data_IF_680374856189
#
_entry.id   IF_680374856189
#
_cell.length_a   1.000
_cell.length_b   1.000
_cell.length_c   1.000
_cell.angle_alpha   90.00
_cell.angle_beta   90.00
_cell.angle_gamma   90.00
#
_symmetry.space_group_name_H-M   'P 1'
#
loop_
_entity.id
_entity.type
_entity.pdbx_description
1 polymer ?
#
# COMPACT_ATOMS: atom_id res chain seq x y z
N UNK A 1 -2.04 -26.83 -10.34
CA UNK A 1 -2.62 -25.20 -10.42
C UNK A 1 -2.49 -24.79 -9.15
N UNK A 2 -1.19 -24.00 -8.73
CA UNK A 2 -1.64 -24.07 -7.45
C UNK A 2 -2.27 -22.64 -7.42
N UNK A 3 -3.45 -22.12 -6.43
CA UNK A 3 -3.93 -20.83 -6.28
C UNK A 3 -2.84 -20.37 -5.51
N UNK A 4 -2.58 -19.13 -6.03
CA UNK A 4 -1.87 -17.99 -5.37
C UNK A 4 -2.35 -17.26 -4.12
N UNK A 5 -2.18 -17.88 -2.96
CA UNK A 5 -2.51 -16.93 -1.57
C UNK A 5 -1.78 -15.63 -1.49
N UNK A 6 -2.37 -14.79 -2.02
CA UNK A 6 -1.82 -13.14 -1.96
C UNK A 6 -2.37 -12.55 -0.81
N UNK A 7 -1.33 -12.66 -0.09
CA UNK A 7 -1.26 -11.75 1.70
C UNK A 7 -1.65 -9.94 1.76
N UNK A 8 -2.86 -9.98 2.15
CA UNK A 8 -3.05 -8.41 2.43
C UNK A 8 -3.91 -8.35 3.44
N UNK A 9 -3.45 -8.06 4.49
CA UNK A 9 -4.12 -7.48 5.80
C UNK A 9 -5.26 -7.74 6.59
N UNK A 10 -6.08 -9.13 5.39
CA UNK A 10 -7.22 -9.56 5.86
C UNK A 10 -7.13 -11.58 6.61
N UNK A 11 -8.12 -11.89 7.21
CA UNK A 11 -8.18 -13.06 7.41
C UNK A 11 -8.41 -13.94 6.12
N UNK A 12 -7.41 -14.91 5.71
CA UNK A 12 -7.29 -15.60 4.34
C UNK A 12 -8.69 -15.91 3.76
N UNK A 13 -8.73 -15.69 2.73
CA UNK A 13 -10.02 -15.72 2.31
C UNK A 13 -9.79 -16.12 1.08
N UNK A 14 -10.24 -17.15 0.47
CA UNK A 14 -10.03 -17.99 -1.51
C UNK A 14 -10.61 -16.74 -1.98
N UNK A 15 -11.74 -15.64 -1.50
CA UNK A 15 -12.66 -14.99 -2.16
C UNK A 15 -12.47 -13.42 -1.56
N UNK A 16 -12.32 -12.41 -2.62
CA UNK A 16 -12.44 -11.06 -2.05
C UNK A 16 -14.07 -10.74 -1.69
N UNK A 17 -14.21 -9.95 -0.80
CA UNK A 17 -15.34 -9.64 0.03
C UNK A 17 -15.64 -8.21 -0.03
N UNK A 18 -16.46 -7.59 -0.98
CA UNK A 18 -16.76 -6.38 -1.14
C UNK A 18 -16.89 -5.90 0.31
N UNK A 19 -17.41 -4.94 1.04
CA UNK A 19 -18.29 -4.09 2.55
C UNK A 19 -19.57 -4.98 2.04
N UNK A 20 -20.51 -4.64 1.13
CA UNK A 20 -21.63 -5.40 0.94
C UNK A 20 -21.73 -6.67 1.10
N UNK A 21 -20.94 -7.25 0.97
CA UNK A 21 -20.41 -8.74 0.81
C UNK A 21 -20.50 -9.22 2.46
N UNK A 22 -19.18 -8.81 3.07
CA UNK A 22 -18.53 -8.50 4.13
C UNK A 22 -19.52 -8.54 5.40
N UNK A 23 -20.31 -7.54 5.17
CA UNK A 23 -21.62 -6.99 5.64
C UNK A 23 -23.03 -7.93 5.77
N UNK A 24 -23.15 -9.37 4.73
CA UNK A 24 -23.88 -9.90 4.82
C UNK A 24 -23.79 -10.92 6.08
N UNK A 25 -21.96 -11.03 6.59
CA UNK A 25 -22.21 -11.86 7.65
C UNK A 25 -21.82 -10.88 9.02
N UNK A 26 -22.72 -12.13 9.66
CA UNK A 26 -22.76 -11.35 11.43
C UNK A 26 -21.56 -11.04 11.65
N UNK A 27 -21.57 -9.98 13.09
CA UNK A 27 -20.35 -9.55 13.58
C UNK A 27 -19.57 -10.29 14.35
N UNK A 28 -20.73 -11.09 15.52
CA UNK A 28 -20.10 -12.24 16.00
C UNK A 28 -19.25 -13.23 15.61
N UNK A 29 -19.82 -13.83 14.00
CA UNK A 29 -18.94 -14.64 13.42
C UNK A 29 -17.79 -14.60 13.00
N UNK A 30 -17.52 -13.02 12.29
CA UNK A 30 -16.15 -12.42 11.96
C UNK A 30 -15.33 -12.52 13.03
N UNK A 31 -15.65 -12.08 14.94
CA UNK A 31 -15.20 -11.75 16.01
C UNK A 31 -14.62 -13.34 16.80
N UNK A 32 -15.37 -14.57 15.81
CA UNK A 32 -15.21 -15.68 15.78
C UNK A 32 -13.96 -16.27 15.81
N UNK A 33 -13.92 -16.14 14.16
CA UNK A 33 -13.16 -16.06 12.99
C UNK A 33 -12.00 -15.87 13.46
N UNK A 34 -11.79 -14.04 14.02
CA UNK A 34 -10.69 -13.66 14.14
C UNK A 34 -9.89 -14.23 15.52
N UNK A 35 -10.57 -14.47 16.43
CA UNK A 35 -10.24 -14.88 17.72
C UNK A 35 -9.46 -16.44 17.56
N UNK A 36 -10.07 -18.03 16.64
CA UNK A 36 -9.66 -18.16 16.21
C UNK A 36 -8.24 -18.54 15.63
N UNK A 37 -7.76 -17.99 14.51
CA UNK A 37 -7.27 -17.23 13.52
C UNK A 37 -5.69 -16.61 14.44
N UNK A 38 -6.11 -16.04 15.43
CA UNK A 38 -5.04 -14.83 16.53
C UNK A 38 -4.77 -15.71 17.70
N UNK A 39 -5.54 -17.38 17.82
CA UNK A 39 -5.11 -17.76 19.09
C UNK A 39 -4.10 -17.71 20.00
N UNK A 40 -2.89 -17.39 19.11
CA UNK A 40 -1.55 -18.16 19.74
C UNK A 40 -0.84 -16.63 19.86
N UNK A 41 -1.33 -15.31 18.69
CA UNK A 41 -0.66 -14.12 18.73
C UNK A 41 -0.60 -13.38 19.70
N UNK A 42 0.32 -12.56 20.32
CA UNK A 42 0.24 -11.26 21.16
C UNK A 42 0.70 -9.96 20.59
N UNK A 43 -0.01 -9.45 20.87
CA UNK A 43 -0.87 -8.72 21.70
C UNK A 43 -2.55 -9.24 21.19
N UNK A 44 -2.67 -9.26 19.94
CA UNK A 44 -3.84 -9.72 19.04
C UNK A 44 -5.08 -10.17 19.75
N UNK A 45 -4.61 -11.89 20.35
CA UNK A 45 -5.37 -12.46 21.31
C UNK A 45 -5.67 -11.75 22.25
N UNK A 46 -5.35 -10.70 23.05
CA UNK A 46 -5.76 -10.17 24.67
C UNK A 46 -6.68 -9.21 23.86
N UNK A 47 -6.33 -8.31 23.30
CA UNK A 47 -7.42 -7.15 22.29
C UNK A 47 -8.24 -7.82 21.46
N UNK A 48 -8.88 -8.91 20.94
CA UNK A 48 -9.82 -9.78 20.57
C UNK A 48 -11.10 -10.13 21.64
N UNK A 49 -10.54 -10.62 22.58
CA UNK A 49 -11.21 -10.61 24.06
C UNK A 49 -11.73 -9.94 24.75
N UNK A 50 -11.22 -8.66 24.40
CA UNK A 50 -11.78 -7.04 25.00
C UNK A 50 -13.00 -7.14 23.79
N UNK A 51 -12.97 -7.12 22.61
CA UNK A 51 -13.64 -6.63 21.70
C UNK A 51 -15.04 -7.28 21.81
N UNK A 52 -16.11 -6.48 21.42
CA UNK A 52 -17.27 -7.29 21.53
C UNK A 52 -18.06 -6.87 19.90
N UNK A 53 -18.94 -7.70 19.64
CA UNK A 53 -19.42 -7.84 18.35
C UNK A 53 -19.97 -6.75 17.57
N UNK A 54 -20.80 -5.80 18.70
CA UNK A 54 -21.20 -4.85 18.15
C UNK A 54 -20.54 -3.30 17.63
N UNK A 55 -19.37 -3.83 18.59
CA UNK A 55 -17.87 -2.53 17.84
C UNK A 55 -16.81 -3.23 17.20
N UNK A 56 -17.90 -3.95 16.29
CA UNK A 56 -16.51 -4.81 15.11
C UNK A 56 -17.52 -4.02 13.82
N UNK A 57 -16.39 -3.09 13.27
CA UNK A 57 -16.35 -2.78 11.86
C UNK A 57 -15.92 -3.12 10.80
N UNK A 58 -16.38 -4.02 9.91
CA UNK A 58 -16.20 -4.85 8.80
C UNK A 58 -16.41 -3.83 8.01
N UNK A 59 -15.07 -3.81 7.01
CA UNK A 59 -14.85 -3.44 5.73
C UNK A 59 -14.66 -3.57 4.45
N UNK A 60 -14.33 -4.97 4.84
CA UNK A 60 -14.37 -6.29 3.67
C UNK A 60 -12.96 -5.63 3.34
N UNK A 61 -12.78 -6.60 1.88
CA UNK A 61 -11.50 -7.14 1.79
C UNK A 61 -10.50 -5.49 1.31
N UNK A 62 -8.78 -5.32 1.73
CA UNK A 62 -8.41 -4.48 0.97
C UNK A 62 -8.02 -5.01 -0.13
N UNK A 63 -8.33 -3.98 -1.42
CA UNK A 63 -8.69 -4.33 -2.91
C UNK A 63 -6.98 -2.86 -3.37
N UNK A 64 -6.10 -4.13 -4.23
CA UNK A 64 -5.18 -3.44 -4.72
C UNK A 64 -5.47 -3.02 -6.46
N UNK A 65 -5.80 -1.28 -6.31
CA UNK A 65 -5.87 -1.13 -7.91
C UNK A 65 -5.71 -1.72 -9.02
N UNK A 66 -6.12 -2.46 -10.23
CA UNK A 66 -5.46 -2.78 -11.43
C UNK A 66 -4.58 -1.69 -12.10
N UNK A 67 -3.98 -2.45 -12.72
CA UNK A 67 -2.99 -0.54 -13.24
C UNK A 67 -4.21 0.01 -14.43
N UNK A 68 -4.02 1.11 -14.33
CA UNK A 68 -4.68 2.13 -14.91
C UNK A 68 -3.75 2.03 -16.21
N UNK A 69 -4.27 2.01 -17.24
CA UNK A 69 -3.97 2.14 -18.68
C UNK A 69 -3.10 3.22 -19.07
N UNK A 70 -4.22 4.17 -19.05
CA UNK A 70 -4.28 5.83 -19.25
C UNK A 70 -4.53 6.04 -18.20
N UNK A 71 -3.90 7.39 -18.10
CA UNK A 71 -4.41 8.88 -16.84
C UNK A 71 -4.91 9.90 -17.35
N UNK A 72 -5.39 10.23 -18.64
CA UNK A 72 -5.98 11.06 -19.00
C UNK A 72 -6.26 10.60 -20.08
N UNK A 73 -7.77 11.62 -20.67
CA UNK A 73 -8.07 11.53 -22.07
C UNK A 73 -8.74 12.66 -22.20
N UNK A 74 -8.79 13.35 -23.13
CA UNK A 74 -9.20 14.88 -23.74
C UNK A 74 -8.60 15.81 -22.70
N UNK A 75 -9.40 16.47 -21.90
CA UNK A 75 -9.04 17.60 -20.89
C UNK A 75 -9.22 17.00 -19.02
N UNK A 76 -9.33 15.47 -19.28
CA UNK A 76 -9.45 15.25 -18.02
C UNK A 76 -8.01 14.31 -17.58
N UNK A 77 -7.90 14.36 -16.47
CA UNK A 77 -6.51 13.76 -15.72
C UNK A 77 -7.35 12.95 -14.69
N UNK A 78 -6.77 12.01 -14.59
CA UNK A 78 -6.92 10.90 -12.88
C UNK A 78 -5.80 11.70 -11.94
N UNK A 79 -5.83 11.88 -10.91
CA UNK A 79 -5.08 11.63 -9.89
C UNK A 79 -5.10 10.89 -8.45
N UNK A 80 -4.31 10.91 -7.72
CA UNK A 80 -4.41 9.89 -6.26
C UNK A 80 -5.21 9.01 -6.81
N UNK A 81 -5.66 7.74 -5.50
CA UNK A 81 -6.21 6.56 -5.71
C UNK A 81 -6.86 6.68 -6.69
N UNK A 82 -7.60 7.47 -7.59
CA UNK A 82 -8.03 7.31 -8.59
C UNK A 82 -7.33 6.82 -9.81
N UNK A 83 -5.96 6.92 -9.96
CA UNK A 83 -5.27 6.00 -10.56
C UNK A 83 -4.32 5.35 -10.42
N UNK A 84 -3.52 5.40 -8.83
CA UNK A 84 -3.02 4.41 -7.99
C UNK A 84 -2.76 4.59 -6.97
N UNK A 85 -4.15 3.88 -6.51
CA UNK A 85 -4.04 3.33 -5.01
C UNK A 85 -3.13 1.99 -4.17
N UNK A 86 -1.84 2.13 -4.00
CA UNK A 86 -1.36 1.39 -3.54
C UNK A 86 -1.63 0.66 -2.51
N UNK A 87 -1.25 -0.76 -2.16
CA UNK A 87 -1.99 -1.45 -1.45
C UNK A 87 -1.26 -0.64 0.43
N UNK A 88 -1.81 -0.88 1.40
CA UNK A 88 -1.70 0.10 2.44
C UNK A 88 -0.63 -0.21 3.00
N UNK A 89 0.20 -1.48 3.08
CA UNK A 89 0.76 -1.82 3.62
C UNK A 89 2.51 -0.97 2.87
N UNK A 90 2.26 -0.08 2.25
CA UNK A 90 3.14 0.88 1.57
C UNK A 90 2.77 2.16 2.44
N UNK A 91 2.04 2.57 2.96
CA UNK A 91 1.82 3.78 3.61
C UNK A 91 1.99 5.16 2.80
N UNK A 92 2.01 5.20 1.60
CA UNK A 92 2.44 5.91 0.65
C UNK A 92 1.12 6.33 -0.06
N UNK A 93 -0.30 6.30 0.37
CA UNK A 93 -1.08 6.37 -0.81
C UNK A 93 -1.41 8.32 -0.85
N UNK A 94 -1.53 8.93 0.66
CA UNK A 94 -1.27 10.19 0.89
C UNK A 94 -0.49 10.83 0.21
N UNK A 95 0.47 10.94 -0.19
CA UNK A 95 2.46 11.19 -0.36
C UNK A 95 2.32 10.91 -2.23
N UNK A 96 1.60 9.76 -2.47
CA UNK A 96 1.76 9.46 -3.98
C UNK A 96 0.90 10.77 -4.53
N UNK A 97 -0.55 11.02 -3.71
CA UNK A 97 -1.47 11.87 -4.03
C UNK A 97 -0.96 13.24 -4.05
N UNK A 98 -0.59 13.70 -3.51
CA UNK A 98 0.44 14.69 -2.77
C UNK A 98 1.22 15.14 -4.36
N UNK A 99 2.29 13.93 -4.12
CA UNK A 99 3.09 14.58 -5.16
C UNK A 99 2.59 14.49 -6.68
N UNK A 100 1.54 13.56 -6.95
CA UNK A 100 0.72 13.81 -8.11
C UNK A 100 0.15 15.01 -8.66
N UNK A 101 -0.12 15.85 -7.19
CA UNK A 101 -0.80 17.12 -7.79
C UNK A 101 0.28 18.32 -7.71
N UNK A 102 1.23 18.24 -7.22
CA UNK A 102 2.56 18.91 -7.53
C UNK A 102 3.10 18.80 -8.99
N UNK A 103 3.24 17.55 -9.39
CA UNK A 103 3.90 17.21 -10.69
C UNK A 103 2.46 17.74 -11.83
N UNK A 104 1.47 17.64 -11.88
CA UNK A 104 0.60 17.71 -12.79
C UNK A 104 0.53 19.19 -12.40
N UNK A 105 0.51 20.41 -11.60
CA UNK A 105 0.70 21.32 -11.54
C UNK A 105 2.26 21.95 -12.48
N UNK A 106 2.95 21.13 -11.97
CA UNK A 106 4.42 21.22 -13.10
C UNK A 106 4.14 21.65 -14.34
N UNK A 107 3.53 20.10 -14.68
CA UNK A 107 2.86 19.95 -16.49
C UNK A 107 2.42 20.96 -16.78
N UNK A 108 1.55 21.70 -15.92
CA UNK A 108 0.15 22.66 -16.71
C UNK A 108 1.25 23.72 -16.42
N UNK A 109 1.83 24.56 -15.52
CA UNK A 109 2.56 25.20 -15.99
C UNK A 109 3.68 25.90 -17.23
N UNK A 110 4.09 24.35 -17.67
CA UNK A 110 5.16 24.25 -18.50
C UNK A 110 4.75 24.36 -19.74
N UNK A 111 3.35 23.33 -20.24
CA UNK A 111 3.54 22.35 -21.34
C UNK A 111 1.76 23.00 -21.66
N UNK A 112 1.21 23.31 -22.76
CA UNK A 112 -0.09 23.44 -22.74
C UNK A 112 -0.93 22.16 -22.98
N UNK A 113 -2.25 22.28 -23.23
CA UNK A 113 -2.74 20.58 -23.10
C UNK A 113 -3.08 20.25 -24.66
N UNK A 114 -3.02 18.86 -25.25
CA UNK A 114 -2.72 17.83 -23.50
C UNK A 114 -1.10 17.91 -23.97
N UNK A 115 -0.50 18.16 -23.90
CA UNK A 115 0.71 17.87 -23.37
C UNK A 115 1.27 17.76 -22.18
N UNK A 116 0.40 18.35 -21.44
CA UNK A 116 0.65 18.63 -20.00
C UNK A 116 0.40 17.33 -19.40
N UNK A 117 -1.08 16.93 -19.67
CA UNK A 117 -1.20 15.18 -19.51
C UNK A 117 -0.32 14.13 -19.65
N UNK A 118 -0.20 14.03 -20.92
CA UNK A 118 0.83 13.12 -21.18
C UNK A 118 2.12 13.40 -20.53
N UNK A 119 2.80 14.43 -20.18
CA UNK A 119 4.06 14.36 -19.25
C UNK A 119 3.66 14.17 -17.83
N UNK A 120 2.59 14.54 -17.61
CA UNK A 120 2.23 14.03 -16.02
C UNK A 120 2.40 12.34 -15.98
N UNK A 121 1.71 12.03 -17.10
CA UNK A 121 1.48 10.47 -16.27
C UNK A 121 2.88 9.86 -16.57
N UNK A 122 3.33 10.12 -17.95
CA UNK A 122 5.07 9.74 -17.80
C UNK A 122 6.16 9.87 -16.84
N UNK A 123 6.02 10.97 -15.75
CA UNK A 123 6.91 11.34 -14.74
C UNK A 123 6.46 10.62 -13.84
N UNK A 124 5.15 10.50 -13.95
CA UNK A 124 4.65 9.76 -12.55
C UNK A 124 4.20 8.11 -12.33
N UNK A 125 4.03 8.01 -13.66
CA UNK A 125 4.11 6.06 -13.90
C UNK A 125 4.91 5.17 -13.15
N UNK A 126 6.85 5.63 -13.51
CA UNK A 126 7.72 4.79 -12.91
C UNK A 126 7.96 5.03 -11.18
N UNK A 127 7.39 6.70 -10.72
CA UNK A 127 7.45 6.19 -9.41
C UNK A 127 6.38 5.93 -8.55
N UNK A 128 5.23 5.99 -9.08
CA UNK A 128 3.85 4.98 -8.59
C UNK A 128 4.19 3.45 -8.49
N UNK A 129 4.79 2.92 -9.85
CA UNK A 129 5.17 1.78 -10.42
C UNK A 129 5.93 1.03 -9.18
N UNK A 130 7.03 1.42 -8.59
CA UNK A 130 7.98 1.31 -7.72
C UNK A 130 7.37 1.16 -6.84
N UNK A 131 6.50 2.18 -6.08
CA UNK A 131 6.36 1.94 -4.59
C UNK A 131 5.00 0.70 -4.70
N UNK A 132 4.36 0.39 -5.56
CA UNK A 132 3.39 -0.71 -5.51
C UNK A 132 3.98 -1.73 -5.93
N UNK A 133 5.04 -2.03 -6.15
CA UNK A 133 6.02 -3.37 -6.55
C UNK A 133 6.68 -3.32 -5.06
N UNK A 134 7.27 -2.45 -4.23
CA UNK A 134 7.96 -2.40 -3.22
C UNK A 134 6.66 -2.89 -2.22
N UNK A 135 5.37 -2.52 -2.32
CA UNK A 135 4.83 -3.03 -1.37
C UNK A 135 3.42 -4.04 -1.36
N UNK A 136 3.67 -4.58 -2.46
CA UNK A 136 3.56 -6.08 -2.71
C UNK A 136 4.94 -7.15 -2.07
N UNK A 137 5.87 -6.61 -2.46
CA UNK A 137 7.04 -7.18 -2.17
C UNK A 137 6.84 -7.55 -0.48
N UNK A 138 6.65 -6.23 0.35
CA UNK A 138 6.29 -6.25 1.80
C UNK A 138 5.38 -7.26 2.08
N UNK A 139 4.37 -7.21 1.14
CA UNK A 139 3.19 -8.26 2.34
C UNK A 139 3.17 -9.63 1.47
N UNK A 140 4.28 -10.06 0.54
CA UNK A 140 5.04 -11.28 0.85
C UNK A 140 5.84 -11.78 1.29
N UNK A 141 6.32 -11.04 2.03
CA UNK A 141 7.71 -10.88 2.92
C UNK A 141 6.57 -11.03 4.96
N UNK A 142 5.92 -11.58 5.28
CA UNK A 142 5.59 -11.87 6.64
C UNK A 142 5.75 -12.96 7.53
N UNK A 143 6.09 -12.39 8.36
CA UNK A 143 6.69 -13.50 9.27
C UNK A 143 7.76 -14.68 9.28
N UNK A 144 9.41 -14.24 9.46
CA UNK A 144 10.14 -14.92 10.50
C UNK A 144 9.81 -16.06 11.54
N UNK A 145 9.64 -17.46 10.70
CA UNK A 145 9.40 -18.32 11.96
C UNK A 145 10.07 -18.02 13.60
N UNK A 146 9.84 -18.60 14.20
CA UNK A 146 10.46 -18.22 15.78
C UNK A 146 11.34 -18.00 16.26
N UNK A 147 12.70 -19.11 15.31
CA UNK A 147 13.85 -19.11 15.23
C UNK A 147 14.49 -18.12 14.52
N UNK A 148 13.81 -17.64 13.64
CA UNK A 148 14.21 -16.93 12.51
C UNK A 148 14.07 -15.47 13.26
N UNK A 149 12.98 -15.14 14.05
CA UNK A 149 12.63 -13.63 14.93
C UNK A 149 13.69 -13.32 15.89
N UNK A 150 14.41 -14.78 16.71
CA UNK A 150 15.41 -14.34 17.15
C UNK A 150 16.57 -14.83 17.16
N UNK A 151 16.95 -14.71 15.79
CA UNK A 151 18.53 -14.40 15.30
C UNK A 151 18.55 -13.05 14.83
N UNK A 152 17.12 -12.83 14.04
CA UNK A 152 16.68 -11.41 13.67
C UNK A 152 17.19 -10.44 14.50
N UNK A 153 16.26 -10.46 15.92
CA UNK A 153 16.30 -9.76 16.81
C UNK A 153 18.14 -9.49 17.28
N UNK A 154 18.64 -10.40 17.40
CA UNK A 154 19.91 -10.18 18.03
C UNK A 154 20.77 -9.64 16.88
N UNK A 155 21.05 -9.91 15.45
CA UNK A 155 21.62 -9.78 14.52
C UNK A 155 20.85 -8.36 14.04
N UNK A 156 20.11 -7.96 14.30
CA UNK A 156 19.06 -6.26 14.01
C UNK A 156 20.03 -4.97 14.15
N UNK A 157 20.61 -4.99 15.69
CA UNK A 157 21.26 -3.55 15.97
C UNK A 157 23.02 -3.70 15.25
N UNK A 158 23.27 -4.61 14.74
CA UNK A 158 24.84 -4.59 13.89
C UNK A 158 24.78 -4.01 12.50
N UNK A 159 23.51 -4.83 12.46
CA UNK A 159 22.96 -5.12 11.26
C UNK A 159 22.78 -3.51 10.57
N UNK A 160 22.18 -2.52 11.16
CA UNK A 160 21.69 -1.44 11.54
C UNK A 160 22.77 -0.70 11.41
N UNK A 161 23.56 -0.91 12.43
CA UNK A 161 25.00 -0.08 12.55
C UNK A 161 25.87 0.01 11.48
N UNK A 162 26.16 -1.25 10.17
CA UNK A 162 26.91 -1.55 9.47
C UNK A 162 26.49 -1.02 8.21
N UNK A 163 25.45 -2.01 7.64
CA UNK A 163 25.03 -2.12 6.45
C UNK A 163 23.67 -1.65 5.87
N UNK A 164 22.61 -2.25 7.14
CA UNK A 164 21.15 -1.23 6.79
C UNK A 164 20.94 -0.25 7.41
N UNK A 165 21.53 0.84 7.18
CA UNK A 165 21.40 2.28 7.12
C UNK A 165 20.15 2.33 6.95
N UNK A 166 18.97 3.34 7.94
CA UNK A 166 17.70 3.15 7.32
C UNK A 166 17.89 4.15 6.25
N UNK A 167 18.34 5.11 6.57
CA UNK A 167 18.59 6.15 4.88
C UNK A 167 18.92 5.10 3.75
N UNK A 168 19.34 4.74 3.70
CA UNK A 168 19.82 3.99 2.44
C UNK A 168 18.28 2.75 1.86
N UNK A 169 17.69 2.30 2.84
CA UNK A 169 16.78 1.23 2.90
C UNK A 169 15.07 2.18 2.43
N UNK A 170 15.03 3.67 3.20
CA UNK A 170 14.41 4.18 3.31
C UNK A 170 13.85 5.35 2.33
N UNK A 171 15.06 5.91 2.07
CA UNK A 171 15.77 6.83 1.46
C UNK A 171 15.16 7.10 0.09
N UNK A 172 15.02 5.77 -0.79
CA UNK A 172 14.54 6.22 -2.36
C UNK A 172 12.72 6.63 -1.72
N UNK A 173 12.33 6.07 -1.11
CA UNK A 173 10.69 6.10 -0.92
C UNK A 173 10.89 7.62 -0.05
N UNK A 174 11.07 7.82 0.82
CA UNK A 174 11.09 9.06 1.83
C UNK A 174 11.75 10.09 1.02
N UNK A 175 12.62 10.27 1.05
CA UNK A 175 13.45 10.89 0.23
C UNK A 175 13.48 11.52 -1.02
N UNK A 176 12.11 11.48 -1.80
CA UNK A 176 11.92 11.88 -3.22
C UNK A 176 11.25 12.97 -3.04
N UNK A 177 11.88 13.96 -4.00
CA UNK A 177 12.02 15.22 -4.16
C UNK A 177 11.10 15.52 -5.76
N UNK A 178 10.28 16.61 -5.72
CA UNK A 178 10.33 16.90 -6.86
C UNK A 178 10.39 18.49 -6.87
N UNK A 179 11.59 18.94 -7.72
CA UNK A 179 11.97 20.07 -7.84
C UNK A 179 10.78 21.18 -8.80
N UNK A 180 9.99 22.17 -7.82
CA UNK A 180 8.94 22.89 -8.85
C UNK A 180 10.05 23.33 -10.14
N UNK A 181 11.05 24.16 -9.85
CA UNK A 181 11.88 25.39 -10.29
C UNK A 181 12.31 24.64 -11.71
N UNK A 182 12.68 23.22 -11.43
CA UNK A 182 12.93 22.21 -13.25
C UNK A 182 11.70 22.43 -13.73
N UNK A 183 12.38 23.05 -15.12
CA UNK A 183 11.02 23.01 -16.65
C UNK A 183 10.85 21.36 -16.85
N UNK A 184 9.38 21.60 -17.37
CA UNK A 184 9.08 20.39 -17.62
C UNK A 184 9.54 19.84 -19.02
N UNK A 185 10.29 18.88 -19.45
CA UNK A 185 10.53 18.93 -21.14
C UNK A 185 9.59 17.93 -21.52
N UNK A 186 9.02 18.31 -22.84
CA UNK A 186 8.19 18.01 -23.51
C UNK A 186 8.31 16.52 -23.61
#
# INVERSE_FOLDING_TARGET
MAQRRRDAGDLPSPEYLSMAQAGQTPPDQWLRQLRDVHADDLPARDVLRRVDAEDLLVVGGLEIMPKVPHWHRDRMVLVGDATHAPSSSSGQGASLAVESAIQLARCLRDLPDPRAATAYERLRRDRVTKIAVNAEHNNRQKAFGPVGSAVMSVLMPIALKTFLKPTRMFGPVHGYRIDWSLPVAA
#
